data_IF_976800951209
#
_entry.id   IF_976800951209
#
_cell.length_a   1.000
_cell.length_b   1.000
_cell.length_c   1.000
_cell.angle_alpha   90.00
_cell.angle_beta   90.00
_cell.angle_gamma   90.00
#
_symmetry.space_group_name_H-M   'P 1'
#
loop_
_entity.id
_entity.type
_entity.pdbx_description
1 polymer ?
#
# COMPACT_ATOMS: atom_id res chain seq x y z
N UNK A 1 6.90 -19.39 7.71
CA UNK A 1 7.37 -18.75 6.47
C UNK A 1 7.59 -17.12 6.14
N UNK A 2 8.49 -16.79 5.77
CA UNK A 2 8.79 -15.41 5.53
C UNK A 2 7.43 -14.80 4.80
N UNK A 3 6.82 -13.64 5.54
CA UNK A 3 6.18 -12.70 4.90
C UNK A 3 6.65 -11.28 4.59
N UNK A 4 6.25 -10.37 3.45
CA UNK A 4 6.27 -8.91 3.52
C UNK A 4 4.94 -8.74 2.79
N UNK A 5 4.91 -7.20 3.13
CA UNK A 5 3.39 -6.05 2.62
C UNK A 5 4.38 -5.14 1.62
N UNK A 6 3.87 -5.20 0.75
CA UNK A 6 3.97 -3.95 -0.24
C UNK A 6 3.68 -2.79 -0.07
N UNK A 7 4.74 -1.92 -0.09
CA UNK A 7 4.11 -0.11 0.77
C UNK A 7 4.56 0.35 -0.60
N UNK A 8 4.62 -0.23 -1.45
CA UNK A 8 4.06 0.25 -3.20
C UNK A 8 3.54 -0.08 -4.13
N UNK A 9 2.23 0.40 -5.08
CA UNK A 9 2.30 -0.20 -6.40
C UNK A 9 3.47 -0.46 -7.16
N UNK A 10 3.73 -1.61 -7.96
CA UNK A 10 4.47 -1.71 -8.92
C UNK A 10 4.01 -3.36 -9.58
N UNK A 11 5.08 -3.94 -10.54
CA UNK A 11 5.31 -4.90 -10.94
C UNK A 11 6.61 -5.82 -11.14
N UNK A 12 6.69 -7.23 -10.37
CA UNK A 12 7.71 -7.89 -10.34
C UNK A 12 7.38 -9.13 -11.15
N UNK A 13 8.30 -9.44 -11.80
CA UNK A 13 8.54 -10.70 -12.94
C UNK A 13 8.08 -11.89 -11.89
N UNK A 14 8.07 -11.79 -10.87
CA UNK A 14 8.31 -12.98 -9.38
C UNK A 14 6.99 -13.11 -8.94
N UNK A 15 5.98 -11.98 -8.68
CA UNK A 15 4.64 -11.67 -7.74
C UNK A 15 3.68 -11.22 -8.93
N UNK A 16 4.32 -10.56 -10.39
CA UNK A 16 3.01 -10.17 -11.41
C UNK A 16 3.02 -8.50 -10.80
N UNK A 17 2.16 -7.99 -10.80
CA UNK A 17 1.46 -6.47 -11.01
C UNK A 17 1.22 -6.70 -9.34
N UNK A 18 1.60 -6.07 -8.28
CA UNK A 18 1.24 -5.64 -6.72
C UNK A 18 0.74 -4.07 -6.33
N UNK A 19 -0.23 -4.16 -5.80
CA UNK A 19 -0.14 -2.81 -4.60
C UNK A 19 0.52 -2.65 -3.77
N UNK A 20 0.34 -1.24 -3.05
CA UNK A 20 0.20 -1.04 -1.67
C UNK A 20 -0.50 -1.81 -0.80
N UNK A 21 -0.36 -2.56 0.38
CA UNK A 21 -1.16 -3.13 1.13
C UNK A 21 -1.17 -4.69 0.90
N UNK A 22 -0.38 -5.15 -0.31
CA UNK A 22 -0.62 -6.44 -0.88
C UNK A 22 0.65 -7.22 -0.08
N UNK A 23 0.68 -8.31 0.10
CA UNK A 23 1.11 -9.08 1.16
C UNK A 23 1.79 -10.69 0.36
N UNK A 24 2.74 -10.76 0.36
CA UNK A 24 3.89 -11.69 -0.61
C UNK A 24 3.99 -12.58 0.85
N UNK A 25 4.34 -14.24 0.58
CA UNK A 25 5.15 -14.74 1.31
C UNK A 25 5.78 -16.12 0.22
N UNK A 26 6.61 -15.71 0.70
CA UNK A 26 7.39 -16.52 -0.14
C UNK A 26 9.26 -17.06 0.22
N UNK A 27 10.14 -17.28 -0.02
CA UNK A 27 11.31 -17.53 0.49
C UNK A 27 12.26 -16.54 0.92
N UNK A 28 13.30 -16.38 1.85
CA UNK A 28 13.68 -15.35 2.69
C UNK A 28 14.36 -14.60 1.82
N UNK A 29 15.27 -15.40 0.67
CA UNK A 29 15.56 -14.36 -0.42
C UNK A 29 15.39 -13.49 -0.96
N UNK A 30 13.84 -13.83 -1.83
CA UNK A 30 12.77 -12.99 -2.19
C UNK A 30 12.54 -11.66 -1.47
N UNK A 31 12.29 -12.37 -0.55
CA UNK A 31 11.38 -11.12 0.69
C UNK A 31 12.65 -10.01 1.07
N UNK A 32 13.69 -10.45 0.90
CA UNK A 32 14.76 -9.86 1.24
C UNK A 32 15.54 -8.85 0.32
N UNK A 33 15.60 -9.10 -1.15
CA UNK A 33 15.42 -8.74 -1.89
C UNK A 33 14.30 -7.35 -2.26
N UNK A 34 12.82 -7.53 -2.18
CA UNK A 34 12.23 -6.42 -2.32
C UNK A 34 12.37 -5.55 -0.52
N UNK A 35 12.78 -6.03 0.09
CA UNK A 35 12.88 -4.96 1.21
C UNK A 35 13.91 -4.22 1.43
N UNK A 36 15.00 -5.03 0.88
CA UNK A 36 16.42 -4.55 0.91
C UNK A 36 16.76 -3.88 -0.05
N UNK A 37 16.75 -4.17 -1.59
CA UNK A 37 17.43 -3.63 -2.76
C UNK A 37 15.93 -2.76 -3.75
N UNK A 38 15.06 -3.54 -3.09
CA UNK A 38 13.84 -2.95 -4.30
C UNK A 38 13.41 -1.65 -3.10
N UNK A 39 13.32 -1.93 -1.89
CA UNK A 39 12.76 -1.04 -1.00
C UNK A 39 11.06 -0.63 -1.02
N UNK A 40 10.76 -1.67 -1.76
CA UNK A 40 8.95 -1.72 -1.73
C UNK A 40 8.27 -2.47 -0.77
N UNK A 41 8.92 -2.68 -0.20
CA UNK A 41 8.47 -3.76 0.69
C UNK A 41 8.59 -3.78 2.16
N UNK A 42 8.07 -4.05 3.29
CA UNK A 42 8.58 -4.12 5.12
C UNK A 42 8.09 -5.90 5.05
N UNK A 43 9.08 -6.26 6.12
CA UNK A 43 8.53 -7.67 7.03
C UNK A 43 7.18 -7.44 7.60
N UNK A 44 6.55 -8.50 7.47
CA UNK A 44 5.21 -8.64 8.16
C UNK A 44 5.73 -9.67 9.26
N UNK A 45 6.04 -9.55 10.16
CA UNK A 45 6.04 -10.39 10.97
C UNK A 45 4.63 -10.57 11.95
N UNK A 46 4.13 -11.99 12.12
CA UNK A 46 2.59 -12.28 11.97
C UNK A 46 2.70 -11.80 13.87
N UNK A 47 2.54 -10.58 14.62
CA UNK A 47 1.09 -9.94 14.92
C UNK A 47 0.64 -9.92 14.66
N UNK A 48 -0.94 -10.69 14.16
CA UNK A 48 -2.04 -10.19 14.57
C UNK A 48 -2.86 -9.01 13.92
N UNK A 49 -3.96 -9.03 13.11
CA UNK A 49 -4.07 -8.43 12.38
C UNK A 49 -4.94 -7.42 12.93
N UNK A 50 -4.50 -5.80 12.35
CA UNK A 50 -5.22 -4.89 12.85
C UNK A 50 -4.78 -3.49 11.72
N UNK A 51 -3.65 -3.31 10.50
CA UNK A 51 -3.37 -2.36 10.20
C UNK A 51 -3.43 -2.72 8.45
N UNK A 52 -4.82 -2.37 8.56
CA UNK A 52 -5.12 -1.54 7.34
C UNK A 52 -4.78 -0.18 7.13
N UNK A 53 -3.60 -0.19 7.07
CA UNK A 53 -3.03 1.33 6.63
C UNK A 53 -2.58 1.35 5.47
N UNK A 54 -3.22 1.87 4.34
CA UNK A 54 -3.60 3.10 3.50
C UNK A 54 -4.40 3.28 2.77
N UNK A 55 -5.62 2.84 2.85
CA UNK A 55 -6.20 2.94 1.54
C UNK A 55 -7.66 4.44 2.39
N UNK A 56 -6.53 5.45 2.55
CA UNK A 56 -7.14 7.06 2.80
C UNK A 56 -6.42 8.21 2.76
N UNK A 57 -5.54 8.04 1.41
CA UNK A 57 -4.99 9.54 1.44
C UNK A 57 -4.94 10.00 -0.03
N UNK A 58 -5.90 9.83 -0.56
CA UNK A 58 -6.02 11.08 -1.26
C UNK A 58 -7.25 12.29 -0.62
N UNK A 59 -6.80 13.63 -0.15
CA UNK A 59 -7.34 14.27 0.71
C UNK A 59 -8.82 14.60 -0.11
N UNK A 60 -10.07 14.24 0.26
CA UNK A 60 -10.82 15.00 -0.49
C UNK A 60 -10.57 16.61 -0.56
N UNK A 61 -10.68 16.28 -1.92
CA UNK A 61 -10.68 18.16 -2.02
C UNK A 61 -12.47 18.54 -1.69
N UNK A 62 -12.44 19.22 -0.29
CA UNK A 62 -13.48 20.39 -0.54
C UNK A 62 -13.69 20.94 -1.59
N UNK A 63 -13.96 20.99 -2.93
CA UNK A 63 -14.99 21.77 -3.75
C UNK A 63 -16.11 22.12 -3.26
N UNK A 64 -15.83 23.43 -2.00
CA UNK A 64 -17.09 24.36 -1.76
C UNK A 64 -18.02 24.34 -3.22
N UNK A 65 -18.71 23.59 -2.99
CA UNK A 65 -20.18 23.72 -3.18
C UNK A 65 -20.61 25.29 -2.85
N UNK A 66 -20.24 26.05 -3.79
CA UNK A 66 -20.65 27.49 -3.64
C UNK A 66 -21.83 27.46 -4.33
N UNK A 67 -22.98 27.00 -3.51
CA UNK A 67 -24.50 27.33 -3.80
C UNK A 67 -25.09 28.36 -2.34
N UNK A 68 -25.01 29.44 -2.66
CA UNK A 68 -25.44 30.64 -1.87
C UNK A 68 -26.38 31.82 -2.97
N UNK A 69 -27.00 31.69 -3.91
CA UNK A 69 -28.29 32.49 -3.62
C UNK A 69 -28.48 34.10 -3.42
N UNK A 70 -29.15 34.95 -4.10
CA UNK A 70 -29.85 36.20 -3.86
C UNK A 70 -29.75 36.42 -5.70
N UNK A 71 -30.85 36.16 -6.41
CA UNK A 71 -32.73 36.85 -6.50
C UNK A 71 -31.82 38.84 -6.24
N UNK A 72 -31.49 39.51 -7.32
CA UNK A 72 -32.51 40.77 -7.56
C UNK A 72 -33.11 40.94 -9.24
#
# INVERSE_FOLDING_TARGET
MPKVEFITTGHSHLVGNFSAGDTFTGGEAECKHFVDEAMCAKWVSVQTPGQAEDAAKVPAVPVKTVAAKRSR
#
